data_IF_560707249724
#
_entry.id   IF_560707249724
#
_cell.length_a   1.000
_cell.length_b   1.000
_cell.length_c   1.000
_cell.angle_alpha   90.00
_cell.angle_beta   90.00
_cell.angle_gamma   90.00
#
_symmetry.space_group_name_H-M   'P 1'
#
loop_
_entity.id
_entity.type
_entity.pdbx_description
1 polymer ?
#
# COMPACT_ATOMS: atom_id res chain seq x y z
N UNK A 1 3.88 12.78 -7.59
CA UNK A 1 4.31 11.39 -7.43
C UNK A 1 4.12 10.07 -7.74
N UNK A 2 4.62 9.17 -8.70
CA UNK A 2 4.96 8.35 -9.17
C UNK A 2 4.63 7.21 -8.39
N UNK A 3 3.59 6.11 -8.65
CA UNK A 3 3.23 5.04 -7.69
C UNK A 3 3.01 3.59 -8.18
N UNK A 4 3.70 2.79 -7.51
CA UNK A 4 3.18 1.11 -8.11
C UNK A 4 2.33 0.74 -7.30
N UNK A 5 1.23 -0.24 -7.58
CA UNK A 5 0.71 -0.90 -6.89
C UNK A 5 0.83 -2.18 -6.82
N UNK A 6 0.93 -2.98 -5.93
CA UNK A 6 0.23 -4.75 -6.14
C UNK A 6 0.43 -5.14 -4.88
N UNK A 7 -0.02 -6.49 -5.04
CA UNK A 7 0.30 -7.53 -3.84
C UNK A 7 1.38 -7.82 -3.34
N UNK A 8 2.19 -8.46 -4.34
CA UNK A 8 3.49 -8.75 -4.06
C UNK A 8 4.46 -7.56 -3.80
N UNK A 9 4.03 -6.83 -3.41
CA UNK A 9 4.94 -5.69 -2.77
C UNK A 9 5.84 -6.24 -1.67
N UNK A 10 6.47 -6.80 -1.77
CA UNK A 10 7.68 -7.09 -0.55
C UNK A 10 6.61 -8.49 0.24
N UNK A 11 5.88 -8.64 -0.33
CA UNK A 11 5.48 -10.54 -0.17
C UNK A 11 5.57 -11.26 -1.49
N UNK A 12 6.52 -12.32 -1.39
CA UNK A 12 6.86 -13.20 -2.53
C UNK A 12 5.76 -14.54 -3.01
N UNK A 13 4.71 -13.86 -3.71
CA UNK A 13 3.51 -15.02 -4.08
C UNK A 13 3.87 -15.87 -5.45
N UNK A 14 3.82 -14.89 -6.51
CA UNK A 14 4.36 -15.12 -7.70
C UNK A 14 5.62 -14.49 -8.32
N UNK A 15 5.61 -14.53 -9.85
CA UNK A 15 6.28 -13.76 -11.06
C UNK A 15 6.27 -12.10 -10.91
N UNK A 16 5.12 -11.50 -10.24
CA UNK A 16 4.92 -10.26 -10.05
C UNK A 16 6.23 -9.35 -8.91
N UNK A 17 6.26 -9.76 -7.83
CA UNK A 17 7.46 -9.74 -7.00
C UNK A 17 8.44 -10.11 -7.75
N UNK A 18 8.77 -10.35 -8.52
CA UNK A 18 10.10 -10.72 -9.82
C UNK A 18 10.09 -9.30 -10.44
N UNK A 19 9.38 -9.01 -11.14
CA UNK A 19 9.13 -7.65 -12.05
C UNK A 19 9.30 -6.65 -11.13
N UNK A 20 8.91 -6.61 -10.11
CA UNK A 20 8.75 -5.54 -9.51
C UNK A 20 9.87 -5.14 -8.61
N UNK A 21 10.64 -5.97 -8.40
CA UNK A 21 12.20 -6.50 -8.11
C UNK A 21 13.22 -5.65 -8.91
N UNK A 22 13.30 -6.38 -9.91
CA UNK A 22 13.96 -5.90 -10.69
C UNK A 22 13.99 -4.46 -12.02
N UNK A 23 12.22 -3.96 -11.45
CA UNK A 23 12.18 -2.82 -11.97
C UNK A 23 12.74 -1.71 -10.73
N UNK A 24 12.48 -2.10 -9.82
CA UNK A 24 13.02 -1.34 -8.83
C UNK A 24 14.20 -0.13 -8.75
N UNK A 25 15.23 -0.86 -9.24
CA UNK A 25 16.34 -0.60 -9.09
C UNK A 25 16.53 0.76 -9.87
N UNK A 26 15.97 0.70 -11.58
CA UNK A 26 15.99 1.55 -12.51
C UNK A 26 14.36 2.59 -11.97
N UNK A 27 13.56 2.60 -11.65
CA UNK A 27 12.47 3.59 -11.30
C UNK A 27 13.40 4.24 -10.13
N UNK A 28 13.73 3.64 -9.15
CA UNK A 28 14.43 4.66 -8.29
C UNK A 28 15.02 5.67 -8.49
N UNK A 29 16.05 5.09 -9.91
CA UNK A 29 17.29 5.63 -10.25
C UNK A 29 16.91 7.24 -11.05
N UNK A 30 15.70 7.10 -12.00
CA UNK A 30 14.88 7.48 -12.88
C UNK A 30 13.93 8.87 -12.12
N UNK A 31 13.37 8.46 -10.59
CA UNK A 31 12.88 9.26 -10.08
C UNK A 31 13.30 9.78 -8.70
N UNK A 32 13.60 8.84 -8.12
CA UNK A 32 14.41 8.91 -6.75
C UNK A 32 13.12 8.99 -5.67
N UNK A 33 13.39 10.11 -4.97
CA UNK A 33 11.95 10.14 -3.57
C UNK A 33 10.98 10.34 -4.41
N UNK A 34 10.50 10.47 -5.50
CA UNK A 34 9.26 10.80 -5.89
C UNK A 34 8.84 9.55 -6.27
N UNK A 35 9.45 8.09 -5.87
CA UNK A 35 8.80 6.47 -6.45
C UNK A 35 8.44 5.81 -5.28
N UNK A 36 7.32 5.73 -5.02
CA UNK A 36 6.52 4.65 -3.96
C UNK A 36 5.61 3.53 -4.10
N UNK A 37 6.29 2.02 -3.88
CA UNK A 37 5.23 1.59 -4.02
C UNK A 37 4.50 0.37 -3.09
N UNK A 38 3.18 0.79 -3.22
CA UNK A 38 2.41 0.11 -2.02
C UNK A 38 1.72 -0.83 -2.40
N UNK A 39 1.65 -1.72 -0.82
CA UNK A 39 0.97 -3.27 -0.66
C UNK A 39 0.24 -3.67 0.01
N UNK A 40 0.30 -4.82 0.57
CA UNK A 40 -0.54 -4.79 1.62
C UNK A 40 0.88 -5.58 2.68
N UNK A 41 0.62 -5.31 4.19
CA UNK A 41 1.12 -5.81 5.23
C UNK A 41 1.24 -7.17 5.43
N UNK A 42 2.19 -8.31 5.56
CA UNK A 42 1.60 -9.75 5.53
C UNK A 42 3.08 -9.65 6.24
N UNK A 43 2.59 -10.86 7.28
CA UNK A 43 3.57 -11.16 8.43
C UNK A 43 5.07 -11.41 7.98
N UNK A 44 4.93 -11.82 6.94
CA UNK A 44 6.23 -12.63 6.13
C UNK A 44 7.08 -10.97 5.71
N UNK A 45 6.11 -10.13 5.44
CA UNK A 45 6.55 -8.99 4.65
C UNK A 45 7.35 -8.23 5.31
N UNK A 46 7.01 -8.12 6.50
CA UNK A 46 7.58 -7.39 7.46
C UNK A 46 8.99 -7.46 8.39
N UNK A 47 9.70 -9.07 7.50
CA UNK A 47 10.94 -9.33 7.61
C UNK A 47 11.83 -8.37 6.62
N UNK A 48 11.11 -8.46 4.78
CA UNK A 48 11.88 -7.75 4.83
C UNK A 48 12.15 -6.20 4.18
N UNK A 49 12.00 -5.83 5.57
CA UNK A 49 11.66 -4.28 5.59
C UNK A 49 12.27 -3.45 6.63
N UNK A 50 12.89 -2.10 6.38
CA UNK A 50 13.57 -1.77 7.43
C UNK A 50 11.86 -0.94 7.58
N UNK A 51 11.53 -0.71 8.97
CA UNK A 51 10.59 0.52 9.11
C UNK A 51 11.07 1.60 9.54
N UNK A 52 10.92 2.20 8.86
CA UNK A 52 11.17 3.83 9.27
C UNK A 52 10.30 4.17 10.23
N UNK A 53 11.10 3.90 11.57
CA UNK A 53 10.39 4.85 12.36
C UNK A 53 10.04 6.34 12.14
N UNK A 54 9.28 7.15 12.74
CA UNK A 54 8.91 7.99 12.90
C UNK A 54 8.90 8.98 13.43
N UNK A 55 10.87 9.42 13.71
CA UNK A 55 11.56 9.73 13.98
C UNK A 55 12.81 10.70 13.91
N UNK A 56 12.44 11.57 12.97
CA UNK A 56 13.23 11.89 11.72
C UNK A 56 12.31 13.50 11.39
N UNK A 57 12.39 14.27 12.09
CA UNK A 57 11.95 15.44 10.69
C UNK A 57 10.79 15.48 9.95
N UNK A 58 9.58 15.32 10.58
CA UNK A 58 8.38 15.52 9.60
C UNK A 58 8.46 16.53 8.64
N UNK A 59 9.12 16.62 7.50
CA UNK A 59 9.22 17.69 6.36
C UNK A 59 8.38 17.32 5.46
N UNK A 60 8.08 15.77 4.69
CA UNK A 60 7.32 15.21 4.09
C UNK A 60 5.62 15.39 3.80
N UNK A 61 5.25 15.84 2.71
CA UNK A 61 3.72 15.66 2.27
C UNK A 61 2.87 14.37 2.47
N UNK A 62 3.48 12.95 2.35
CA UNK A 62 3.26 12.05 2.81
C UNK A 62 3.51 11.36 3.99
N UNK A 63 3.54 11.83 5.01
CA UNK A 63 3.93 11.46 6.58
C UNK A 63 3.12 12.18 6.91
N UNK A 64 2.70 13.33 6.68
CA UNK A 64 1.41 14.08 7.36
C UNK A 64 0.16 13.07 7.03
N UNK A 65 0.39 12.65 5.66
CA UNK A 65 -1.11 11.76 5.45
C UNK A 65 -0.95 10.69 5.54
N UNK A 66 0.37 9.88 6.11
CA UNK A 66 0.00 8.59 6.93
C UNK A 66 -0.49 8.83 7.82
N UNK A 67 -0.03 9.98 8.77
CA UNK A 67 -0.23 10.09 10.04
C UNK A 67 -2.03 10.38 10.07
N UNK A 68 -2.38 11.20 9.34
CA UNK A 68 -4.32 11.31 9.69
C UNK A 68 -4.61 9.64 9.11
N UNK A 69 -4.14 8.91 8.05
CA UNK A 69 -4.64 7.51 7.98
C UNK A 69 -4.59 7.03 9.18
N UNK A 70 -3.55 6.80 10.04
CA UNK A 70 -3.29 6.41 11.48
C UNK A 70 -4.79 6.71 12.81
N UNK A 71 -4.74 8.24 12.22
CA UNK A 71 -5.99 8.85 13.13
C UNK A 71 -7.30 8.40 12.61
N UNK A 72 -7.72 8.02 11.12
CA UNK A 72 -8.90 7.19 10.73
C UNK A 72 -8.81 5.71 11.27
N UNK A 73 -7.65 5.23 11.66
CA UNK A 73 -8.21 3.81 12.14
C UNK A 73 -7.58 2.67 11.17
N UNK A 74 -6.80 3.27 10.38
CA UNK A 74 -6.28 2.45 9.09
C UNK A 74 -4.67 1.76 9.81
N UNK A 75 -4.34 0.91 9.95
CA UNK A 75 -2.92 0.61 10.26
C UNK A 75 -2.26 0.86 9.06
N UNK A 76 -1.38 1.75 8.95
CA UNK A 76 -0.57 2.03 7.50
C UNK A 76 1.03 2.08 8.06
N UNK A 77 2.08 0.87 7.46
CA UNK A 77 3.62 0.60 7.90
C UNK A 77 3.98 1.67 6.78
N UNK A 78 5.20 2.05 6.98
CA UNK A 78 6.20 3.10 5.97
C UNK A 78 7.40 2.85 6.51
N UNK A 79 8.44 2.57 5.11
CA UNK A 79 9.47 2.16 5.51
C UNK A 79 10.23 1.81 3.81
N UNK A 80 11.49 1.46 3.83
CA UNK A 80 11.79 1.31 2.40
C UNK A 80 12.37 -0.29 2.47
N UNK A 81 11.92 -1.00 0.75
CA UNK A 81 11.74 -2.44 0.67
C UNK A 81 13.16 -2.82 0.85
N UNK A 82 14.14 -3.37 1.30
CA UNK A 82 15.41 -4.36 1.26
C UNK A 82 15.47 -4.78 -0.20
N UNK A 83 16.05 -3.90 -0.92
CA UNK A 83 15.78 -4.57 -2.45
C UNK A 83 17.02 -3.59 -3.50
N UNK A 84 17.40 -3.96 -4.56
CA UNK A 84 18.46 -3.36 -4.99
C UNK A 84 17.31 -1.86 -5.26
N UNK A 85 18.12 -1.11 -5.32
CA UNK A 85 17.18 0.45 -5.58
C UNK A 85 16.99 0.97 -4.16
N UNK A 86 16.46 0.41 -3.11
CA UNK A 86 15.68 1.07 -1.91
C UNK A 86 14.62 2.03 -2.10
N UNK A 87 13.70 1.39 -2.51
CA UNK A 87 12.22 1.89 -2.77
C UNK A 87 11.63 2.25 -1.85
N UNK A 88 10.97 3.38 -1.49
CA UNK A 88 9.71 3.84 -0.52
C UNK A 88 8.65 3.20 -0.87
N UNK A 89 8.30 2.33 0.45
CA UNK A 89 6.79 1.18 0.55
C UNK A 89 6.24 1.74 1.41
N UNK A 90 4.93 1.85 0.89
CA UNK A 90 3.73 2.12 2.61
C UNK A 90 2.87 0.48 1.97
N UNK A 91 2.37 -0.06 3.36
CA UNK A 91 2.22 -1.04 3.47
C UNK A 91 0.65 -0.83 4.26
N UNK A 92 -0.68 -1.92 3.73
CA UNK A 92 -1.71 -1.46 4.37
C UNK A 92 -2.23 -2.69 4.78
N UNK A 93 -2.06 -2.74 6.49
CA UNK A 93 -3.43 -3.56 7.10
C UNK A 93 -4.77 -3.97 6.65
N UNK A 94 -4.91 -4.95 6.09
CA UNK A 94 -6.45 -5.81 5.64
C UNK A 94 -7.07 -5.64 6.61
N UNK A 95 -6.73 -5.85 7.83
CA UNK A 95 -7.40 -5.81 8.72
C UNK A 95 -8.25 -4.06 9.32
N UNK A 96 -7.63 -3.45 9.09
CA UNK A 96 -8.23 -2.21 9.97
C UNK A 96 -8.71 -1.57 8.48
N UNK A 97 -9.16 -2.36 7.46
CA UNK A 97 -10.38 -1.93 6.69
C UNK A 97 -11.20 -2.33 6.87
N UNK A 98 -11.58 -3.65 7.65
CA UNK A 98 -12.98 -4.97 7.74
C UNK A 98 -13.66 -3.89 7.70
N UNK A 99 -14.04 -3.06 8.66
CA UNK A 99 -15.11 -2.46 9.28
C UNK A 99 -16.19 -1.94 8.09
N UNK A 100 -15.20 -1.36 6.93
CA UNK A 100 -16.07 0.04 6.25
C UNK A 100 -16.10 -1.22 4.66
N UNK A 101 -15.98 -2.25 5.07
CA UNK A 101 -15.95 -3.15 4.00
C UNK A 101 -17.33 -3.02 3.28
N UNK A 102 -18.34 -3.08 3.92
CA UNK A 102 -19.99 -3.40 3.57
C UNK A 102 -20.24 -1.97 2.92
N UNK A 103 -19.96 -1.30 3.68
CA UNK A 103 -20.04 0.58 2.29
C UNK A 103 -19.80 0.54 1.26
N UNK A 104 -18.05 -0.04 1.34
CA UNK A 104 -17.39 -0.32 -0.14
C UNK A 104 -18.25 -1.21 -1.15
N UNK A 105 -18.87 -2.07 -0.64
CA UNK A 105 -19.68 -3.18 -1.65
C UNK A 105 -20.90 -2.43 -2.48
N UNK A 106 -21.50 -1.87 -1.22
CA UNK A 106 -22.71 -1.16 -1.80
C UNK A 106 -22.27 -0.27 -2.65
N UNK A 107 -20.91 0.76 -2.22
CA UNK A 107 -21.20 1.40 -3.44
C UNK A 107 -20.21 0.99 -4.93
N UNK A 108 -19.52 -0.44 -4.56
CA UNK A 108 -19.40 -0.89 -6.11
C UNK A 108 -20.31 -1.24 -6.73
N UNK A 109 -21.10 -1.83 -5.95
CA UNK A 109 -22.71 -2.32 -6.68
C UNK A 109 -23.32 -1.62 -7.36
N UNK A 110 -23.36 0.04 -6.52
CA UNK A 110 -23.99 0.85 -7.37
C UNK A 110 -23.88 1.95 -8.27
N UNK A 111 -21.90 1.86 -9.04
CA UNK A 111 -21.08 2.43 -9.09
C UNK A 111 -20.83 1.46 -10.55
N UNK A 112 -21.09 0.24 -10.42
CA UNK A 112 -20.17 -1.13 -11.45
C UNK A 112 -21.01 -2.09 -11.60
N UNK A 113 -22.05 -2.44 -10.89
CA UNK A 113 -22.95 -3.24 -10.98
C UNK A 113 -22.46 -4.93 -10.67
N UNK A 114 -21.33 -4.45 -9.77
CA UNK A 114 -20.38 -5.82 -9.35
C UNK A 114 -20.66 -6.29 -8.28
N UNK A 115 -21.56 -7.17 -8.17
CA UNK A 115 -21.92 -8.38 -7.04
C UNK A 115 -20.52 -8.95 -6.42
N UNK A 116 -20.51 -8.54 -4.82
CA UNK A 116 -19.54 -9.45 -4.36
C UNK A 116 -19.64 -10.35 -3.02
N UNK A 117 -19.76 -11.83 -3.23
CA UNK A 117 -20.07 -12.87 -2.30
C UNK A 117 -19.31 -11.95 -0.92
N UNK A 118 -20.44 -12.73 0.04
CA UNK A 118 -19.70 -12.46 1.42
C UNK A 118 -18.55 -13.31 2.31
N UNK A 119 -17.51 -13.94 1.20
CA UNK A 119 -16.70 -15.10 1.76
C UNK A 119 -15.48 -14.03 1.19
N UNK A 120 -15.63 -13.35 0.08
CA UNK A 120 -14.27 -12.60 -0.35
C UNK A 120 -14.16 -11.28 0.30
N UNK A 121 -13.39 -12.01 1.95
CA UNK A 121 -13.65 -10.48 2.23
C UNK A 121 -11.88 -9.55 2.36
N UNK A 122 -11.16 -10.68 1.93
CA UNK A 122 -10.09 -10.48 2.30
C UNK A 122 -8.88 -9.75 0.56
N UNK A 123 -9.20 -10.19 -0.37
CA UNK A 123 -8.97 -9.56 -1.81
C UNK A 123 -9.85 -8.52 -1.42
N UNK A 124 -11.11 -8.13 -1.55
CA UNK A 124 -12.00 -6.96 -1.65
C UNK A 124 -11.39 -5.33 -0.65
N UNK A 125 -10.96 -5.86 0.88
CA UNK A 125 -10.68 -4.98 1.39
C UNK A 125 -9.50 -4.64 1.19
N UNK A 126 -8.85 -5.03 0.33
CA UNK A 126 -6.86 -4.67 0.15
C UNK A 126 -7.31 -3.84 -1.14
N UNK A 127 -7.97 -4.15 -2.14
CA UNK A 127 -8.58 -3.43 -3.55
C UNK A 127 -9.18 -1.84 -2.96
N UNK A 128 -9.89 -1.95 -2.20
CA UNK A 128 -10.41 -0.33 -2.18
C UNK A 128 -9.45 0.17 -1.22
N UNK A 129 -8.68 -0.50 -0.20
CA UNK A 129 -8.17 0.70 0.85
C UNK A 129 -6.80 1.03 0.27
N UNK A 130 -6.48 0.24 -0.98
CA UNK A 130 -5.59 0.79 -1.87
C UNK A 130 -5.46 1.87 -2.54
N UNK A 131 -6.87 1.22 -3.72
CA UNK A 131 -7.28 2.29 -4.33
C UNK A 131 -7.63 3.62 -3.56
N UNK A 132 -8.27 4.06 -2.48
CA UNK A 132 -8.97 4.68 -1.57
C UNK A 132 -7.39 5.45 -1.48
N UNK A 133 -6.34 4.85 -0.84
CA UNK A 133 -5.16 5.63 -0.45
C UNK A 133 -4.26 6.53 -2.04
N UNK A 134 -4.71 5.13 -2.99
CA UNK A 134 -4.10 5.62 -4.38
C UNK A 134 -4.89 7.23 -4.46
N UNK A 135 -6.15 6.94 -4.73
CA UNK A 135 -6.76 8.31 -4.85
C UNK A 135 -6.63 9.53 -3.63
N UNK A 136 -6.83 9.30 -2.55
CA UNK A 136 -7.38 9.98 -1.27
C UNK A 136 -5.06 10.59 -1.43
N UNK A 137 -4.22 10.22 -1.35
CA UNK A 137 -3.07 10.73 -1.43
C UNK A 137 -2.92 11.82 -2.57
N UNK A 138 -3.26 12.19 -2.68
CA UNK A 138 -3.17 13.74 -4.02
C UNK A 138 -1.73 13.82 -3.35
N UNK A 139 -0.33 13.41 -3.73
CA UNK A 139 0.63 13.23 -3.32
C UNK A 139 1.61 13.90 -4.60
#
# INVERSE_FOLDING_TARGET
>A
MKKSVSWEVANKVGGIYTVLRTKAPVSTDELGDQYCMMGLTTRKGQIEFVIGGSAGARHSKHEIQLDQMQEWGYRVVYGRWLIDGYPKVVLFDIGSGAWKLDAWKHELWEKCNIGVPTWTKRPMTALFLVSWCACSLKL
#
